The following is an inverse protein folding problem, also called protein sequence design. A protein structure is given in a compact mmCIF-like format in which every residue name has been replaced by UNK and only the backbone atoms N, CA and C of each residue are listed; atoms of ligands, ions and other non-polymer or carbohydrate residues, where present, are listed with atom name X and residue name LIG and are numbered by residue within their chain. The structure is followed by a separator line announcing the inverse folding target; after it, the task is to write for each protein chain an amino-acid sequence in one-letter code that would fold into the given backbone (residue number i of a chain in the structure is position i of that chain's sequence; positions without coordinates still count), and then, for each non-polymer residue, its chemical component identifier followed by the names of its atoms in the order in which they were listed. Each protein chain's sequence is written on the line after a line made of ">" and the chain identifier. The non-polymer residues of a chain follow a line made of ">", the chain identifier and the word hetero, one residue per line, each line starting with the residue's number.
data_IF_132084385195
#
_entry.id   IF_132084385195
#
_cell.length_a   1.000
_cell.length_b   1.000
_cell.length_c   1.000
_cell.angle_alpha   90.00
_cell.angle_beta   90.00
_cell.angle_gamma   90.00
#
_symmetry.space_group_name_H-M   'P 1'
#
loop_
_entity.id
_entity.type
_entity.pdbx_description
1 polymer ?
#
# COMPACT_ATOMS: atom_id res chain seq x y z
N UNK A 1 43.65 -19.31 -16.65
CA UNK A 1 42.43 -18.02 -17.59
C UNK A 1 41.30 -18.00 -16.55
N UNK A 2 40.49 -19.90 -16.39
CA UNK A 2 39.35 -19.98 -16.55
C UNK A 2 38.41 -19.01 -14.95
N UNK A 3 39.66 -18.85 -14.32
CA UNK A 3 39.19 -18.25 -13.14
C UNK A 3 38.71 -16.93 -12.77
N UNK A 4 39.59 -15.97 -14.08
CA UNK A 4 39.10 -14.60 -14.24
C UNK A 4 37.69 -14.05 -14.75
N UNK A 5 37.84 -15.30 -15.55
CA UNK A 5 36.42 -15.53 -17.15
C UNK A 5 35.02 -15.00 -15.58
N UNK A 6 35.24 -16.37 -14.79
CA UNK A 6 33.64 -17.05 -13.87
C UNK A 6 33.76 -15.22 -13.60
N UNK A 7 34.70 -14.72 -12.36
CA UNK A 7 34.86 -13.92 -11.44
C UNK A 7 33.94 -12.34 -12.23
N UNK A 8 34.54 -12.13 -13.83
CA UNK A 8 33.91 -11.46 -14.49
C UNK A 8 32.48 -11.23 -14.76
N UNK A 9 32.09 -12.78 -14.89
CA UNK A 9 30.82 -13.42 -15.24
C UNK A 9 29.82 -13.00 -14.13
N UNK A 10 30.59 -13.03 -13.04
CA UNK A 10 29.30 -12.84 -11.76
C UNK A 10 29.05 -11.43 -11.17
N UNK A 11 30.62 -10.52 -11.82
CA UNK A 11 30.33 -9.40 -11.19
C UNK A 11 29.15 -8.54 -10.58
N UNK A 12 28.14 -8.35 -11.72
CA UNK A 12 27.04 -7.83 -11.49
C UNK A 12 25.88 -8.46 -10.30
N UNK A 13 26.08 -9.30 -9.95
CA UNK A 13 25.42 -9.94 -9.08
C UNK A 13 26.13 -9.39 -7.92
N UNK A 14 27.44 -9.30 -7.26
CA UNK A 14 27.81 -9.08 -6.14
C UNK A 14 27.90 -6.87 -5.55
N UNK A 15 27.49 -6.82 -6.66
CA UNK A 15 27.04 -5.06 -6.58
C UNK A 15 26.24 -4.91 -5.70
N UNK A 16 26.37 -4.38 -4.35
CA UNK A 16 25.67 -3.99 -3.41
C UNK A 16 24.62 -2.77 -4.19
N UNK A 17 23.38 -3.39 -4.58
CA UNK A 17 21.97 -1.94 -5.08
C UNK A 17 22.33 -1.30 -4.14
N UNK A 18 22.44 0.56 -4.90
CA UNK A 18 22.43 1.57 -3.91
C UNK A 18 21.20 1.36 -3.93
N UNK A 19 20.40 0.83 -2.37
CA UNK A 19 19.43 1.57 -1.77
C UNK A 19 18.61 2.92 -2.07
N UNK A 20 18.39 3.23 -3.18
CA UNK A 20 17.93 4.52 -3.26
C UNK A 20 16.81 5.15 -2.14
N UNK A 21 17.18 5.89 -0.63
CA UNK A 21 16.39 6.13 0.02
C UNK A 21 15.48 7.22 -0.35
N UNK A 22 14.16 6.11 -0.68
CA UNK A 22 13.06 7.46 -1.00
C UNK A 22 12.76 8.11 0.12
N UNK A 23 12.77 9.81 0.32
CA UNK A 23 12.63 10.25 1.52
C UNK A 23 11.11 10.38 2.19
N UNK A 24 11.03 9.36 3.25
CA UNK A 24 9.65 9.39 4.19
C UNK A 24 9.27 10.85 4.14
N UNK A 25 8.41 11.49 3.32
CA UNK A 25 7.42 12.35 3.45
C UNK A 25 7.15 12.64 4.80
N UNK A 26 7.78 13.48 5.70
CA UNK A 26 7.02 13.89 6.96
C UNK A 26 6.09 14.81 6.79
N UNK A 27 4.78 14.03 6.69
CA UNK A 27 3.36 15.13 6.66
C UNK A 27 3.44 15.72 8.05
N UNK A 28 4.16 17.07 8.25
CA UNK A 28 4.24 17.72 9.70
C UNK A 28 4.28 19.12 9.42
N UNK A 29 4.74 19.50 8.18
CA UNK A 29 4.18 20.86 7.78
C UNK A 29 3.16 20.56 7.43
N UNK A 30 2.55 21.74 8.30
CA UNK A 30 1.15 23.27 8.08
C UNK A 30 1.31 23.42 6.57
N UNK A 31 1.83 22.58 5.59
CA UNK A 31 1.42 23.48 4.32
C UNK A 31 -0.12 23.78 4.56
N UNK A 32 -0.28 25.45 4.35
CA UNK A 32 -1.36 25.79 3.60
C UNK A 32 -2.03 25.12 2.40
N UNK A 33 -2.54 23.88 2.18
CA UNK A 33 -3.40 23.20 1.34
C UNK A 33 -4.38 24.39 1.17
N UNK A 34 -4.02 25.22 0.06
CA UNK A 34 -4.73 25.58 -0.77
C UNK A 34 -6.33 24.81 -1.13
N UNK A 35 -7.49 24.47 -0.12
CA UNK A 35 -8.41 24.17 0.13
C UNK A 35 -9.13 24.61 -1.36
N UNK A 36 -8.49 23.79 -2.66
CA UNK A 36 -9.44 24.00 -3.91
C UNK A 36 -10.62 22.95 -2.88
N UNK A 37 -12.00 23.94 -3.55
CA UNK A 37 -13.30 23.58 -2.89
C UNK A 37 -13.04 22.12 -4.11
N UNK A 38 -13.33 21.58 -3.56
CA UNK A 38 -13.80 19.90 -4.30
C UNK A 38 -14.94 20.51 -5.63
N UNK A 39 -14.55 20.49 -7.18
CA UNK A 39 -15.16 20.98 -7.79
C UNK A 39 -16.31 20.35 -7.27
N UNK A 40 -17.55 21.08 -7.22
CA UNK A 40 -18.80 20.63 -6.64
C UNK A 40 -19.25 19.69 -7.51
N UNK A 41 -19.53 18.69 -7.39
CA UNK A 41 -20.05 17.33 -7.93
C UNK A 41 -20.87 17.27 -8.78
N UNK A 42 -20.64 18.00 -9.68
CA UNK A 42 -21.94 18.29 -10.35
C UNK A 42 -21.98 16.62 -11.19
N UNK A 43 -23.15 15.91 -10.98
CA UNK A 43 -23.60 14.94 -11.43
C UNK A 43 -23.47 14.38 -12.84
N UNK A 44 -22.07 14.22 -13.20
CA UNK A 44 -21.86 14.45 -14.49
C UNK A 44 -22.17 13.12 -15.43
N UNK A 45 -23.10 12.51 -15.78
CA UNK A 45 -23.64 11.51 -16.28
C UNK A 45 -22.43 10.92 -17.33
N UNK A 46 -22.09 10.08 -17.67
CA UNK A 46 -22.61 8.70 -18.40
C UNK A 46 -21.04 8.64 -19.40
N UNK A 47 -20.25 9.25 -18.90
CA UNK A 47 -18.72 8.70 -19.85
C UNK A 47 -17.71 8.44 -18.86
N UNK A 48 -17.74 7.66 -17.88
CA UNK A 48 -16.86 7.67 -16.83
C UNK A 48 -16.02 6.33 -17.46
N UNK A 49 -14.90 6.80 -18.19
CA UNK A 49 -13.43 5.47 -18.18
C UNK A 49 -13.39 5.35 -16.90
N UNK A 50 -13.60 3.59 -16.94
CA UNK A 50 -12.96 2.99 -15.29
C UNK A 50 -12.03 3.36 -14.88
N UNK A 51 -12.24 4.28 -13.56
CA UNK A 51 -11.37 4.84 -12.86
C UNK A 51 -10.83 2.76 -12.78
N UNK A 52 -9.30 3.33 -12.41
CA UNK A 52 -8.82 1.94 -12.06
C UNK A 52 -8.77 2.07 -10.22
N UNK A 53 -9.30 3.14 -9.68
CA UNK A 53 -9.49 2.81 -8.66
C UNK A 53 -10.75 2.31 -7.86
N UNK A 54 -11.70 2.12 -9.03
CA UNK A 54 -13.34 1.11 -9.31
C UNK A 54 -12.73 -0.09 -9.05
N UNK A 55 -12.25 -0.58 -9.45
CA UNK A 55 -12.29 -2.34 -9.46
C UNK A 55 -12.19 -2.69 -7.99
N UNK A 56 -11.84 -2.02 -7.09
CA UNK A 56 -11.84 -2.12 -5.40
C UNK A 56 -12.67 -1.25 -4.67
N UNK A 57 -14.37 -1.14 -5.67
CA UNK A 57 -15.43 -0.49 -5.11
C UNK A 57 -16.69 -1.01 -5.93
N UNK A 58 -17.62 -1.11 -4.86
CA UNK A 58 -18.96 -1.51 -5.49
C UNK A 58 -19.42 -0.38 -6.63
N UNK A 59 -20.46 -0.98 -7.27
CA UNK A 59 -21.04 -0.37 -8.05
C UNK A 59 -22.09 1.33 -7.32
N UNK A 60 -22.09 0.72 -6.32
CA UNK A 60 -22.32 2.73 -5.25
C UNK A 60 -21.50 3.02 -4.25
N UNK A 61 -20.09 3.03 -5.41
CA UNK A 61 -18.83 3.61 -4.75
C UNK A 61 -18.51 3.43 -3.25
N UNK A 62 -19.24 2.39 -2.78
CA UNK A 62 -18.57 1.66 -1.57
C UNK A 62 -16.70 1.24 -1.39
N UNK A 63 -15.84 1.32 -0.88
CA UNK A 63 -14.68 0.47 -1.18
C UNK A 63 -14.76 -0.76 -0.62
N UNK A 64 -14.46 -1.89 -1.40
CA UNK A 64 -14.05 -3.15 -0.33
C UNK A 64 -13.25 -3.00 -0.21
N UNK A 65 -12.71 -4.46 1.07
CA UNK A 65 -11.58 -4.22 1.63
C UNK A 65 -10.76 -5.24 0.94
N UNK A 66 -9.35 -5.20 0.70
CA UNK A 66 -8.31 -6.12 0.47
C UNK A 66 -8.08 -7.54 0.87
N UNK A 67 -8.79 -7.51 1.86
CA UNK A 67 -8.61 -8.59 2.79
C UNK A 67 -9.59 -9.74 2.74
N UNK A 68 -10.77 -8.98 3.28
CA UNK A 68 -12.10 -10.30 3.14
C UNK A 68 -13.16 -10.15 2.27
N UNK A 69 -12.50 -9.10 1.56
CA UNK A 69 -13.46 -8.82 0.14
C UNK A 69 -14.88 -8.09 0.59
N UNK A 70 -15.10 -8.04 1.95
CA UNK A 70 -16.73 -7.12 2.51
C UNK A 70 -16.59 -5.37 1.49
N UNK A 71 -18.08 -5.01 1.51
CA UNK A 71 -17.59 -3.57 1.50
C UNK A 71 -17.77 -2.85 2.88
N UNK A 72 -17.61 -1.54 2.87
CA UNK A 72 -17.94 -1.08 3.54
C UNK A 72 -16.30 -0.30 4.21
N UNK A 73 -15.50 -0.91 4.37
CA UNK A 73 -13.95 -0.86 4.67
C UNK A 73 -12.97 -1.24 4.12
N UNK A 74 -11.24 -0.63 3.88
CA UNK A 74 -10.41 -0.91 3.44
C UNK A 74 -9.75 -1.95 4.57
N UNK A 75 -8.45 -2.27 4.19
CA UNK A 75 -7.51 -3.23 4.33
C UNK A 75 -6.66 -2.77 5.75
N UNK A 76 -7.01 -1.62 5.90
CA UNK A 76 -6.35 -1.04 7.27
C UNK A 76 -7.76 -1.05 8.28
N UNK A 77 -8.87 -1.43 8.07
CA UNK A 77 -10.29 -1.44 8.92
C UNK A 77 -10.47 -2.53 9.18
N UNK A 78 -10.56 -3.32 8.58
CA UNK A 78 -10.11 -5.20 8.56
C UNK A 78 -10.27 -5.37 9.54
N UNK A 79 -11.83 -6.29 10.40
CA UNK A 79 -11.66 -6.33 11.77
C UNK A 79 -10.81 -7.85 11.79
N UNK A 80 -10.90 -8.49 10.42
CA UNK A 80 -10.61 -10.43 11.19
C UNK A 80 -9.08 -9.98 10.97
N UNK A 81 -8.35 -8.52 9.81
CA UNK A 81 -6.91 -8.34 10.02
C UNK A 81 -6.49 -8.13 10.62
N UNK A 82 -7.18 -7.11 12.09
CA UNK A 82 -6.91 -6.53 13.43
C UNK A 82 -6.91 -7.91 14.38
N UNK A 83 -7.89 -8.70 14.12
CA UNK A 83 -7.68 -9.57 14.96
C UNK A 83 -6.23 -10.60 14.74
N UNK A 84 -5.87 -11.08 14.23
CA UNK A 84 -4.89 -11.74 13.50
C UNK A 84 -3.31 -11.25 14.08
N UNK A 85 -3.20 -9.60 13.56
CA UNK A 85 -2.72 -8.69 14.41
C UNK A 85 -2.92 -8.82 16.07
N UNK A 86 -3.63 -8.75 16.79
CA UNK A 86 -4.36 -9.09 17.90
C UNK A 86 -3.60 -10.18 18.72
N UNK A 87 -4.02 -11.25 18.11
CA UNK A 87 -3.61 -12.59 18.46
C UNK A 87 -2.21 -12.63 18.15
N UNK A 88 -1.31 -12.58 17.14
CA UNK A 88 0.06 -12.78 16.73
C UNK A 88 0.53 -11.97 18.04
N UNK A 89 0.24 -10.64 18.64
CA UNK A 89 0.73 -9.97 19.52
C UNK A 89 0.51 -10.71 20.85
N UNK A 90 -0.49 -11.01 20.62
CA UNK A 90 -0.71 -12.08 22.43
C UNK A 90 0.21 -13.82 22.49
N UNK A 91 0.19 -14.19 21.15
CA UNK A 91 1.23 -15.27 21.05
C UNK A 91 2.74 -14.43 21.13
N UNK A 92 3.19 -13.64 21.27
CA UNK A 92 4.47 -13.07 21.81
C UNK A 92 4.95 -12.84 23.05
N UNK A 93 3.53 -12.50 23.80
CA UNK A 93 3.35 -11.92 24.81
C UNK A 93 3.62 -13.48 25.92
N UNK A 94 3.07 -14.13 25.33
CA UNK A 94 2.92 -15.72 25.97
C UNK A 94 3.80 -16.51 25.61
N UNK A 95 5.26 -16.18 26.64
CA UNK A 95 6.52 -16.65 26.55
C UNK A 95 5.90 -18.21 27.93
N UNK A 96 5.46 -19.40 27.33
CA UNK A 96 6.02 -20.31 28.62
C UNK A 96 7.18 -20.73 29.12
N UNK A 97 7.68 -20.37 29.80
CA UNK A 97 8.93 -20.97 30.64
C UNK A 97 9.41 -22.43 30.67
#
# INVERSE_FOLDING_TARGET
>A
MVREEVMETLAPLAAPRQRNSIPRRNTTSRSSVSVRSPPRREARNSAVTMRKTDLWRTDSNVPLCYHCGRPGHVLRYCRERRQIFADSRAARTFNPR
#
